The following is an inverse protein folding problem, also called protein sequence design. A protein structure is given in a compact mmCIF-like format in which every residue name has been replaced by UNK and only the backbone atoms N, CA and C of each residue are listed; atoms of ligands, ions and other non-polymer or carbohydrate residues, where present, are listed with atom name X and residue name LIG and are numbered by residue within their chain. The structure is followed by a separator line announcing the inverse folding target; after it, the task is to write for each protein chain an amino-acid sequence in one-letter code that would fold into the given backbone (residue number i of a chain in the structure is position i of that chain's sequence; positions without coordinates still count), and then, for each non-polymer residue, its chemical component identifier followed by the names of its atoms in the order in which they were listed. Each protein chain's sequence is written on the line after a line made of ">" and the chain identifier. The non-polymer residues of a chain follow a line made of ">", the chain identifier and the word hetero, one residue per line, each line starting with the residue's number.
data_IF_113818632214
#
_entry.id   IF_113818632214
#
_cell.length_a   1.000
_cell.length_b   1.000
_cell.length_c   1.000
_cell.angle_alpha   90.00
_cell.angle_beta   90.00
_cell.angle_gamma   90.00
#
_symmetry.space_group_name_H-M   'P 1'
#
loop_
_entity.id
_entity.type
_entity.pdbx_description
1 polymer ?
#
# COMPACT_ATOMS: atom_id res chain seq x y z
N UNK A 1 -20.55 -26.18 -6.79
CA UNK A 1 -19.34 -26.11 -7.26
C UNK A 1 -18.52 -24.46 -6.57
N UNK A 2 -19.58 -23.52 -7.51
CA UNK A 2 -19.29 -22.20 -6.83
C UNK A 2 -18.99 -21.57 -5.24
N UNK A 3 -19.87 -22.07 -4.35
CA UNK A 3 -19.37 -22.46 -3.12
C UNK A 3 -18.45 -22.53 -2.00
N UNK A 4 -17.23 -23.28 -3.23
CA UNK A 4 -16.01 -23.72 -2.79
C UNK A 4 -15.25 -23.01 -3.60
N UNK A 5 -15.70 -22.29 -4.67
CA UNK A 5 -14.41 -21.07 -4.81
C UNK A 5 -14.42 -20.18 -3.67
N UNK A 6 -13.00 -19.07 -3.78
CA UNK A 6 -12.61 -18.06 -2.85
C UNK A 6 -13.42 -16.77 -3.45
N UNK A 7 -14.58 -16.68 -4.55
CA UNK A 7 -14.47 -15.62 -5.57
C UNK A 7 -14.26 -13.96 -5.23
N UNK A 8 -14.32 -13.69 -3.85
CA UNK A 8 -14.16 -12.94 -3.79
C UNK A 8 -12.16 -12.36 -3.70
N UNK A 9 -11.66 -13.28 -3.66
CA UNK A 9 -10.27 -13.25 -3.76
C UNK A 9 -9.89 -13.14 -5.05
N UNK A 10 -10.67 -13.28 -6.29
CA UNK A 10 -10.53 -12.96 -7.89
C UNK A 10 -9.76 -11.43 -7.88
N UNK A 11 -9.43 -11.31 -8.60
CA UNK A 11 -9.21 -9.96 -9.36
C UNK A 11 -9.98 -9.10 -9.15
N UNK A 12 -10.24 -7.94 -9.08
CA UNK A 12 -11.84 -6.77 -9.04
C UNK A 12 -12.56 -7.08 -10.27
N UNK A 13 -11.55 -6.64 -11.05
CA UNK A 13 -12.45 -6.39 -12.61
C UNK A 13 -12.90 -8.00 -13.49
N UNK A 14 -11.77 -9.19 -12.84
CA UNK A 14 -12.31 -10.85 -13.32
C UNK A 14 -13.78 -10.79 -12.95
N UNK A 15 -13.79 -10.69 -11.50
CA UNK A 15 -14.83 -10.97 -11.09
C UNK A 15 -16.04 -10.33 -11.21
N UNK A 16 -16.07 -9.21 -11.58
CA UNK A 16 -17.27 -7.86 -11.76
C UNK A 16 -17.59 -7.85 -13.51
N UNK A 17 -16.34 -8.03 -14.16
CA UNK A 17 -16.87 -8.46 -15.85
C UNK A 17 -16.89 -9.58 -16.34
N UNK A 18 -15.99 -10.39 -16.01
CA UNK A 18 -16.40 -12.31 -16.06
C UNK A 18 -17.32 -12.85 -15.74
N UNK A 19 -16.92 -13.52 -14.32
CA UNK A 19 -17.93 -14.09 -13.64
C UNK A 19 -19.28 -14.18 -13.18
N UNK A 20 -19.74 -12.80 -13.40
CA UNK A 20 -20.41 -11.55 -13.09
C UNK A 20 -21.61 -12.13 -14.30
N UNK A 21 -21.19 -11.60 -15.43
CA UNK A 21 -21.11 -11.78 -16.80
C UNK A 21 -21.73 -12.99 -17.43
N UNK A 22 -21.11 -14.07 -16.65
CA UNK A 22 -21.24 -15.61 -17.47
C UNK A 22 -22.66 -16.53 -17.52
N UNK A 23 -22.96 -16.36 -18.33
CA UNK A 23 -24.15 -17.28 -19.20
C UNK A 23 -24.75 -18.03 -17.87
N UNK A 24 -24.21 -19.30 -17.26
CA UNK A 24 -24.45 -20.16 -16.55
C UNK A 24 -24.41 -19.67 -14.87
N UNK A 25 -24.30 -18.80 -14.99
CA UNK A 25 -24.11 -17.82 -13.11
C UNK A 25 -25.37 -17.07 -13.27
N UNK A 26 -25.86 -16.44 -14.83
CA UNK A 26 -26.67 -15.24 -14.65
C UNK A 26 -28.38 -15.88 -14.85
N UNK A 27 -28.22 -17.44 -15.55
CA UNK A 27 -29.33 -18.43 -16.20
C UNK A 27 -29.85 -19.00 -14.18
N UNK A 28 -29.19 -18.80 -13.31
CA UNK A 28 -29.54 -19.70 -11.73
C UNK A 28 -28.95 -18.83 -10.82
N UNK A 29 -30.01 -18.62 -10.10
CA UNK A 29 -30.45 -17.04 -8.98
C UNK A 29 -29.46 -17.84 -7.79
N UNK A 30 -29.33 -19.28 -7.70
CA UNK A 30 -28.09 -19.72 -6.50
C UNK A 30 -27.28 -18.98 -6.90
N UNK A 31 -26.74 -19.14 -8.02
CA UNK A 31 -25.51 -18.97 -8.46
C UNK A 31 -25.14 -17.40 -8.02
N UNK A 32 -25.98 -16.73 -9.15
CA UNK A 32 -25.81 -15.18 -8.85
C UNK A 32 -25.63 -14.62 -7.46
N UNK A 33 -26.79 -15.20 -6.51
CA UNK A 33 -26.36 -14.91 -4.78
C UNK A 33 -25.45 -14.95 -4.64
N UNK A 34 -24.59 -15.97 -4.55
CA UNK A 34 -22.92 -16.65 -4.14
C UNK A 34 -22.15 -15.18 -4.98
N UNK A 35 -22.41 -15.20 -6.21
CA UNK A 35 -21.50 -13.68 -7.14
C UNK A 35 -21.66 -12.37 -6.66
N UNK A 36 -22.59 -12.01 -6.23
CA UNK A 36 -23.11 -10.86 -5.25
C UNK A 36 -22.95 -10.54 -4.35
N UNK A 37 -23.06 -11.85 -3.19
CA UNK A 37 -22.26 -11.68 -2.08
C UNK A 37 -20.59 -11.40 -1.78
N UNK A 38 -19.92 -12.58 -3.35
CA UNK A 38 -18.27 -11.92 -3.44
C UNK A 38 -18.22 -10.79 -4.19
N UNK A 39 -18.69 -10.46 -4.52
CA UNK A 39 -18.50 -8.80 -5.11
C UNK A 39 -18.69 -8.03 -3.72
N UNK A 40 -19.67 -8.20 -2.87
CA UNK A 40 -19.64 -7.38 -1.67
C UNK A 40 -19.01 -7.75 -0.80
N UNK A 41 -18.35 -8.68 -0.24
CA UNK A 41 -16.95 -8.99 -0.33
C UNK A 41 -15.87 -8.77 -0.67
N UNK A 42 -15.51 -8.50 -1.62
CA UNK A 42 -14.78 -8.40 -3.00
C UNK A 42 -14.49 -6.65 -2.00
N UNK A 43 -15.43 -5.98 -2.28
CA UNK A 43 -15.87 -4.17 -2.31
C UNK A 43 -15.28 -4.16 -1.07
N UNK A 44 -15.83 -4.46 0.10
CA UNK A 44 -15.31 -4.21 1.98
C UNK A 44 -14.13 -4.54 2.04
N UNK A 45 -13.41 -5.48 1.57
CA UNK A 45 -12.07 -5.90 1.42
C UNK A 45 -10.86 -4.73 0.82
N UNK A 46 -11.21 -4.42 -0.18
CA UNK A 46 -10.83 -3.00 -1.63
C UNK A 46 -10.76 -1.85 -0.67
N UNK A 47 -12.04 -1.54 -0.04
CA UNK A 47 -12.82 -0.74 1.14
C UNK A 47 -12.15 -0.47 2.67
N UNK A 48 -11.22 -1.68 2.62
CA UNK A 48 -10.75 -1.70 4.25
C UNK A 48 -12.11 -1.46 4.69
N UNK A 49 -13.52 -1.72 4.71
CA UNK A 49 -14.75 -1.59 5.46
C UNK A 49 -15.40 -2.72 6.15
N UNK A 50 -14.48 -3.04 7.41
CA UNK A 50 -14.75 -3.69 8.40
C UNK A 50 -14.56 -5.22 8.15
N UNK A 51 -14.62 -6.11 8.86
CA UNK A 51 -14.44 -7.47 9.33
C UNK A 51 -15.29 -8.24 8.28
N UNK A 52 -14.52 -8.95 6.90
CA UNK A 52 -15.42 -9.95 6.18
C UNK A 52 -15.50 -11.54 6.99
N UNK A 53 -16.12 -11.47 7.36
CA UNK A 53 -16.49 -13.44 7.79
C UNK A 53 -17.15 -14.30 6.73
N UNK A 54 -17.11 -13.96 5.19
CA UNK A 54 -17.86 -14.86 4.43
C UNK A 54 -16.76 -15.71 3.95
N UNK A 55 -17.18 -17.26 3.70
CA UNK A 55 -16.51 -17.99 3.28
C UNK A 55 -15.97 -17.99 1.59
N UNK A 56 -16.19 -17.07 1.19
CA UNK A 56 -16.30 -16.33 -0.29
C UNK A 56 -14.63 -15.73 -0.32
N UNK A 57 -14.23 -15.07 0.98
CA UNK A 57 -13.49 -14.33 0.98
C UNK A 57 -12.40 -14.42 2.05
N UNK A 58 -12.74 -15.46 2.93
CA UNK A 58 -11.83 -15.88 3.78
C UNK A 58 -10.38 -16.67 3.01
N UNK A 59 -9.26 -16.05 3.00
CA UNK A 59 -8.09 -16.53 2.42
C UNK A 59 -7.85 -18.29 2.82
N UNK A 60 -7.33 -18.94 2.27
CA UNK A 60 -6.94 -20.73 2.21
C UNK A 60 -6.16 -20.58 3.25
N UNK A 61 -5.00 -19.27 3.33
CA UNK A 61 -4.08 -19.32 4.21
C UNK A 61 -4.46 -17.66 5.08
N UNK A 62 -4.99 -18.13 6.52
CA UNK A 62 -4.93 -16.76 7.41
C UNK A 62 -3.66 -16.07 7.95
N UNK A 63 -3.03 -15.57 8.10
CA UNK A 63 -1.72 -15.38 8.46
C UNK A 63 -1.11 -13.63 8.73
N UNK A 64 -0.85 -13.12 9.30
CA UNK A 64 0.14 -11.88 9.33
C UNK A 64 1.62 -12.14 8.27
N UNK A 65 1.60 -11.05 7.48
CA UNK A 65 2.93 -11.53 7.08
C UNK A 65 3.54 -10.47 7.60
N UNK A 66 5.12 -10.65 7.64
CA UNK A 66 5.84 -9.32 8.22
C UNK A 66 6.74 -8.98 6.68
N UNK A 67 6.64 -8.17 6.38
CA UNK A 67 7.68 -7.53 5.50
C UNK A 67 8.99 -6.45 5.97
N UNK A 68 10.36 -6.85 5.38
CA UNK A 68 11.57 -5.99 5.63
C UNK A 68 11.41 -5.56 4.50
N UNK A 69 11.55 -3.84 4.77
CA UNK A 69 12.03 -2.95 3.51
C UNK A 69 12.92 -1.90 4.21
N UNK A 70 13.76 -1.50 3.30
CA UNK A 70 14.88 -0.04 3.99
C UNK A 70 15.96 0.06 4.82
N UNK A 71 16.32 0.57 5.07
CA UNK A 71 17.87 0.44 5.73
C UNK A 71 18.24 2.98 5.23
N UNK A 72 19.31 3.38 6.30
CA UNK A 72 19.33 4.26 6.30
C UNK A 72 21.18 4.25 5.13
N UNK A 73 21.81 3.31 5.01
CA UNK A 73 23.07 3.20 4.49
C UNK A 73 23.22 3.09 3.04
N UNK A 74 22.39 2.27 3.05
CA UNK A 74 22.31 1.94 1.19
C UNK A 74 20.72 1.87 1.13
N UNK A 75 20.83 2.09 -0.51
CA UNK A 75 19.60 1.81 -0.97
C UNK A 75 19.23 0.83 -1.05
N UNK A 76 17.64 0.63 -0.58
CA UNK A 76 16.99 -0.77 -0.63
C UNK A 76 16.07 -0.31 -2.36
N UNK A 77 15.95 -1.77 -3.11
CA UNK A 77 15.83 -2.21 -4.33
C UNK A 77 15.23 -3.42 -3.87
N UNK A 78 14.47 -4.34 -2.90
CA UNK A 78 13.74 -5.02 -2.51
C UNK A 78 13.79 -5.24 -1.12
N UNK A 79 12.20 -5.97 -1.51
CA UNK A 79 11.10 -5.80 -0.72
C UNK A 79 11.64 -7.83 0.14
N UNK A 80 11.69 -7.69 1.15
CA UNK A 80 11.98 -8.89 2.14
C UNK A 80 10.46 -9.65 2.85
N UNK A 81 10.17 -10.90 2.59
CA UNK A 81 9.30 -11.23 3.78
C UNK A 81 9.82 -12.34 4.15
N UNK A 82 9.23 -12.50 5.95
CA UNK A 82 10.29 -13.20 7.29
C UNK A 82 8.92 -14.08 6.77
N UNK A 83 9.57 -15.33 6.60
CA UNK A 83 8.78 -16.84 6.97
C UNK A 83 9.38 -17.20 8.38
N UNK A 84 7.78 -17.19 9.30
CA UNK A 84 7.87 -17.31 10.50
C UNK A 84 8.50 -18.69 11.01
N UNK A 85 7.90 -19.69 10.03
CA UNK A 85 8.04 -20.77 10.33
C UNK A 85 9.09 -21.81 9.77
N UNK A 86 9.90 -21.08 9.03
CA UNK A 86 11.42 -21.86 8.28
C UNK A 86 12.05 -20.85 9.12
N UNK A 87 12.11 -19.69 9.92
CA UNK A 87 12.97 -18.57 10.45
C UNK A 87 14.01 -18.28 8.99
N UNK A 88 13.28 -17.76 7.98
CA UNK A 88 14.20 -17.06 6.91
C UNK A 88 13.53 -15.83 6.30
N UNK A 89 14.50 -15.42 5.39
CA UNK A 89 14.15 -14.00 5.51
C UNK A 89 14.41 -14.34 3.54
N UNK A 90 13.08 -14.27 2.77
CA UNK A 90 12.87 -14.20 1.37
C UNK A 90 12.56 -13.31 0.33
N UNK A 91 13.73 -12.97 -0.26
CA UNK A 91 13.29 -11.27 -1.26
C UNK A 91 12.31 -11.94 -2.00
N UNK A 92 11.41 -11.28 -2.04
CA UNK A 92 9.81 -10.84 -2.63
C UNK A 92 9.49 -10.23 -4.00
N UNK A 93 9.92 -8.78 -3.69
CA UNK A 93 9.50 -8.43 -4.58
C UNK A 93 10.88 -6.93 -4.78
N UNK A 94 11.05 -6.87 -6.12
CA UNK A 94 11.82 -5.82 -6.32
C UNK A 94 11.18 -4.23 -6.11
N UNK A 95 11.82 -3.16 -5.70
CA UNK A 95 11.24 -1.62 -5.41
C UNK A 95 11.68 -0.92 -6.47
N UNK A 96 10.40 -0.53 -7.28
CA UNK A 96 10.45 0.44 -8.24
C UNK A 96 11.45 1.39 -7.84
N UNK A 97 12.83 1.74 -8.44
CA UNK A 97 13.46 2.98 -7.88
C UNK A 97 14.08 2.95 -6.43
N UNK A 98 15.43 2.26 -6.66
CA UNK A 98 15.56 1.78 -5.42
C UNK A 98 16.21 3.53 -4.73
N UNK A 99 15.46 3.46 -3.17
CA UNK A 99 15.67 4.78 -2.25
C UNK A 99 16.27 3.66 -0.81
N UNK A 100 16.95 4.69 0.02
CA UNK A 100 17.36 5.00 1.25
C UNK A 100 15.91 6.16 2.14
N UNK A 101 16.00 5.90 3.04
CA UNK A 101 15.50 7.33 4.23
C UNK A 101 13.90 7.07 3.52
N UNK A 102 13.35 6.71 3.23
CA UNK A 102 11.85 6.65 2.71
C UNK A 102 10.87 6.19 4.00
N UNK A 103 9.66 6.19 4.47
CA UNK A 103 8.95 5.41 5.38
C UNK A 103 8.22 4.58 4.52
N UNK A 104 7.69 3.81 5.23
CA UNK A 104 6.84 2.48 4.88
C UNK A 104 5.55 2.35 5.96
N UNK A 105 4.49 2.01 5.38
CA UNK A 105 3.22 1.90 5.57
C UNK A 105 2.19 1.22 5.55
N UNK A 106 1.87 -0.19 6.24
CA UNK A 106 0.43 -1.29 6.03
C UNK A 106 -0.86 -0.52 5.76
N UNK A 107 -1.30 -0.72 5.00
CA UNK A 107 -3.02 -0.16 4.82
C UNK A 107 -3.82 -1.61 4.17
N UNK A 108 -4.28 -2.14 4.79
CA UNK A 108 -4.31 -3.39 4.33
C UNK A 108 -3.95 -4.57 3.65
N UNK A 109 -4.27 -4.83 2.77
CA UNK A 109 -3.66 -5.79 2.00
C UNK A 109 -2.47 -4.80 1.13
N UNK A 110 -2.24 -3.58 1.63
CA UNK A 110 -1.16 -3.44 0.39
C UNK A 110 -0.39 -2.00 1.48
N UNK A 111 1.01 -2.34 1.10
CA UNK A 111 2.30 -1.52 1.48
C UNK A 111 2.53 -0.22 0.94
N UNK A 112 2.85 0.66 1.15
CA UNK A 112 2.95 2.27 0.82
C UNK A 112 4.60 2.30 1.13
N UNK A 113 5.30 2.65 0.32
CA UNK A 113 6.58 3.55 0.29
C UNK A 113 6.38 5.10 -0.05
N UNK A 114 7.23 5.77 0.98
CA UNK A 114 6.92 7.09 0.41
C UNK A 114 8.44 7.91 1.19
N UNK A 115 8.37 8.74 0.03
CA UNK A 115 9.94 9.78 -0.35
C UNK A 115 10.80 8.83 -0.16
N UNK A 116 12.02 9.85 0.81
CA UNK A 116 13.15 9.16 0.68
C UNK A 116 13.89 9.91 -0.36
N UNK A 117 15.31 9.35 -0.61
CA UNK A 117 16.40 9.94 -1.65
C UNK A 117 16.67 8.69 -2.36
N UNK A 118 16.97 9.09 -3.52
CA UNK A 118 17.25 8.14 -4.69
C UNK A 118 18.84 8.73 -4.65
N UNK A 119 19.55 7.63 -6.19
CA UNK A 119 20.74 8.13 -6.42
C UNK A 119 21.00 9.02 -7.17
N UNK A 120 19.83 9.65 -7.52
CA UNK A 120 20.29 11.46 -8.61
C UNK A 120 20.26 12.90 -7.24
N UNK A 121 20.45 12.33 -6.06
CA UNK A 121 20.85 13.22 -4.97
C UNK A 121 19.39 13.84 -4.91
N UNK A 122 18.17 13.50 -5.09
CA UNK A 122 17.00 14.26 -5.42
C UNK A 122 16.01 13.92 -4.09
N UNK A 123 15.88 14.76 -3.06
CA UNK A 123 14.41 14.63 -2.06
C UNK A 123 13.42 13.81 -2.84
N UNK A 124 12.94 12.66 -2.75
CA UNK A 124 11.22 12.05 -3.50
C UNK A 124 10.09 12.76 -2.61
N UNK A 125 9.11 12.83 -3.48
CA UNK A 125 7.64 13.19 -3.72
C UNK A 125 7.05 11.57 -4.14
N UNK A 126 7.29 10.82 -4.67
CA UNK A 126 7.02 9.65 -5.04
C UNK A 126 6.28 8.92 -3.98
N UNK A 127 5.43 7.83 -4.29
CA UNK A 127 4.75 7.11 -3.31
C UNK A 127 4.63 5.79 -4.60
N UNK A 128 4.75 4.60 -3.73
CA UNK A 128 4.96 3.17 -4.27
C UNK A 128 3.79 2.55 -3.73
N UNK A 129 2.76 1.47 -4.09
CA UNK A 129 2.28 0.60 -3.21
C UNK A 129 2.43 -0.14 -4.04
N UNK A 130 2.80 -1.42 -3.30
CA UNK A 130 2.79 -3.39 -3.22
C UNK A 130 1.97 -3.54 -2.86
N UNK A 131 0.73 -4.10 -3.98
CA UNK A 131 -0.40 -4.63 -3.62
C UNK A 131 -0.03 -6.45 -3.30
N UNK A 132 0.05 -6.88 -1.90
CA UNK A 132 0.19 -8.56 -1.64
C UNK A 132 -0.70 -9.47 -1.97
N UNK A 133 -1.58 -8.63 -2.39
CA UNK A 133 -2.56 -10.30 -3.34
C UNK A 133 -1.90 -10.32 -4.65
N UNK A 134 -1.68 -9.22 -5.55
CA UNK A 134 -1.39 -9.52 -6.86
C UNK A 134 0.40 -9.51 -6.76
N UNK A 135 1.23 -9.54 -6.29
CA UNK A 135 2.67 -9.33 -5.54
C UNK A 135 3.10 -7.95 -6.77
N UNK A 136 2.10 -6.64 -6.99
CA UNK A 136 2.72 -5.39 -7.99
C UNK A 136 2.92 -4.85 -7.16
N UNK A 137 3.79 -4.09 -7.99
CA UNK A 137 3.69 -2.73 -7.74
C UNK A 137 3.17 -1.73 -8.66
N UNK A 138 2.70 -0.84 -7.96
CA UNK A 138 2.06 0.56 -9.21
C UNK A 138 2.41 1.78 -7.96
N UNK A 139 2.29 2.76 -8.71
CA UNK A 139 2.58 4.20 -8.76
C UNK A 139 1.39 5.26 -8.16
N UNK A 140 1.13 5.63 -6.48
CA UNK A 140 0.55 6.66 -6.36
C UNK A 140 0.49 7.95 -6.91
N UNK A 141 -0.46 8.53 -6.18
CA UNK A 141 -0.69 9.97 -6.41
C UNK A 141 0.61 10.84 -5.45
N UNK A 142 1.95 11.69 -5.67
CA UNK A 142 2.51 11.97 -5.24
C UNK A 142 2.48 13.02 -4.14
N UNK A 143 3.41 12.87 -3.19
CA UNK A 143 2.82 13.83 -1.67
C UNK A 143 3.38 14.92 -2.65
N UNK A 144 2.65 16.05 -1.36
CA UNK A 144 2.32 17.47 -1.83
C UNK A 144 4.03 17.89 -1.38
N UNK A 145 4.69 17.69 -0.01
CA UNK A 145 5.81 17.58 -0.33
C UNK A 145 7.32 16.54 -0.30
N UNK A 146 8.01 16.72 -0.95
CA UNK A 146 9.13 16.31 -0.67
C UNK A 146 9.95 15.80 0.25
N UNK A 147 9.85 14.78 0.61
CA UNK A 147 10.56 14.69 1.99
C UNK A 147 11.37 13.32 2.07
N UNK A 148 12.32 13.01 2.96
CA UNK A 148 13.11 11.77 4.14
C UNK A 148 13.38 12.03 5.10
N UNK A 149 13.50 10.70 5.76
CA UNK A 149 13.40 10.89 6.88
C UNK A 149 12.47 11.03 7.86
N UNK A 150 11.36 10.81 7.11
CA UNK A 150 9.79 11.58 8.10
C UNK A 150 9.35 9.65 8.45
N UNK A 151 8.34 9.97 9.44
CA UNK A 151 7.30 9.15 10.10
C UNK A 151 5.82 8.70 9.11
N UNK A 152 5.08 7.45 9.24
CA UNK A 152 4.24 7.53 8.26
C UNK A 152 3.23 6.66 8.81
N UNK A 153 2.30 6.77 9.18
CA UNK A 153 1.34 5.57 9.78
C UNK A 153 -0.43 5.68 9.53
N UNK A 154 -0.99 4.60 9.40
CA UNK A 154 -2.18 4.49 9.29
C UNK A 154 -3.27 4.87 10.32
N UNK A 155 -4.42 5.32 10.03
CA UNK A 155 -5.67 5.88 10.96
C UNK A 155 -6.40 6.00 9.78
N UNK A 156 -7.50 5.55 10.42
CA UNK A 156 -8.91 5.38 9.53
C UNK A 156 -8.95 5.09 8.20
N UNK A 157 -7.99 4.31 7.76
CA UNK A 157 -7.49 4.04 6.51
C UNK A 157 -7.25 4.60 5.63
N UNK A 158 -6.76 6.22 6.21
CA UNK A 158 -5.41 7.37 5.60
C UNK A 158 -4.30 6.75 5.81
N UNK A 159 -3.54 7.47 4.38
CA UNK A 159 -1.57 7.47 5.42
C UNK A 159 -1.40 8.49 5.57
N UNK A 160 -1.00 9.10 6.75
CA UNK A 160 -0.47 10.09 7.37
C UNK A 160 1.09 10.19 7.20
N UNK A 161 1.69 11.02 7.11
CA UNK A 161 3.27 11.02 6.85
C UNK A 161 3.62 12.30 7.42
N UNK A 162 4.48 12.37 8.54
CA UNK A 162 4.54 13.78 9.61
C UNK A 162 6.20 13.87 9.67
N UNK A 163 6.44 14.76 9.59
CA UNK A 163 7.73 15.00 9.53
C UNK A 163 8.74 15.09 8.62
N UNK A 164 9.97 14.61 8.91
CA UNK A 164 11.11 14.70 8.47
C UNK A 164 11.65 15.72 7.71
N UNK A 165 12.69 15.78 6.65
CA UNK A 165 13.19 16.74 6.36
C UNK A 165 13.05 16.98 4.93
N UNK A 166 13.55 17.95 4.18
CA UNK A 166 13.52 18.49 2.46
C UNK A 166 14.90 19.02 2.28
N UNK A 167 15.06 19.01 1.16
CA UNK A 167 16.13 19.66 0.40
C UNK A 167 16.14 21.22 0.24
N UNK A 168 16.67 22.12 0.82
CA UNK A 168 16.69 23.71 0.93
C UNK A 168 16.14 24.35 -0.86
N UNK A 169 15.87 24.48 -1.33
CA UNK A 169 15.47 24.69 -2.50
C UNK A 169 16.18 25.89 -3.11
N UNK A 170 17.20 25.86 -4.27
CA UNK A 170 17.73 26.75 -4.14
C UNK A 170 19.59 26.58 -4.07
N UNK A 171 20.18 25.29 -3.29
CA UNK A 171 21.58 25.06 -3.29
C UNK A 171 22.06 23.57 -3.08
N UNK A 172 23.33 23.84 -3.32
CA UNK A 172 24.23 22.46 -3.81
C UNK A 172 24.29 21.43 -2.89
N UNK A 173 24.31 20.15 -3.12
CA UNK A 173 23.72 19.28 -2.59
C UNK A 173 24.51 18.87 -1.30
N UNK A 174 25.45 19.56 -0.60
CA UNK A 174 25.70 19.60 0.47
C UNK A 174 24.95 20.79 1.32
N UNK A 175 23.67 20.81 0.79
CA UNK A 175 22.80 21.86 2.04
C UNK A 175 22.37 21.48 2.83
N UNK A 176 22.05 22.57 4.43
CA UNK A 176 21.39 21.86 5.28
C UNK A 176 20.36 21.68 5.11
N UNK A 177 19.50 20.42 5.50
CA UNK A 177 18.36 19.93 5.27
C UNK A 177 17.29 20.33 6.17
N UNK A 178 16.24 21.03 5.75
CA UNK A 178 14.72 21.84 6.72
C UNK A 178 13.83 21.04 7.32
N UNK A 179 14.12 20.62 8.25
CA UNK A 179 13.14 19.71 8.79
C UNK A 179 11.62 20.41 8.93
N UNK A 180 10.75 19.35 8.29
CA UNK A 180 9.56 20.07 8.42
C UNK A 180 8.55 19.85 9.62
N UNK A 181 7.52 20.76 9.43
CA UNK A 181 6.52 20.49 10.31
C UNK A 181 5.13 19.97 9.78
N UNK A 182 5.53 20.41 8.50
CA UNK A 182 3.88 19.74 7.73
C UNK A 182 3.48 18.23 8.21
N UNK A 183 2.35 17.66 8.13
CA UNK A 183 1.77 16.59 8.07
C UNK A 183 1.30 16.93 7.03
N UNK A 184 0.99 15.69 6.07
CA UNK A 184 -0.17 15.13 4.81
C UNK A 184 -0.83 13.83 4.75
N UNK A 185 -1.82 14.33 4.58
CA UNK A 185 -3.02 12.28 4.54
C UNK A 185 -3.33 12.79 3.07
N UNK A 186 -3.21 11.02 2.90
CA UNK A 186 -3.30 10.34 1.72
C UNK A 186 -4.53 9.40 2.09
N UNK A 187 -5.49 9.92 1.12
CA UNK A 187 -6.71 9.06 0.85
C UNK A 187 -7.19 8.22 -0.16
N UNK A 188 -6.42 7.21 0.13
CA UNK A 188 -6.13 5.63 -1.10
C UNK A 188 -7.42 5.49 -1.84
N UNK A 189 -8.67 5.91 -1.67
CA UNK A 189 -9.82 5.71 -2.12
C UNK A 189 -9.99 7.08 -3.09
N UNK A 190 -9.72 8.43 -3.10
CA UNK A 190 -9.68 9.73 -4.10
C UNK A 190 -8.28 9.19 -4.75
N UNK A 191 -6.85 8.75 -4.39
CA UNK A 191 -5.85 9.37 -4.77
C UNK A 191 -5.68 10.28 -4.47
N UNK A 192 -5.42 11.17 -3.27
CA UNK A 192 -5.06 12.84 -3.30
C UNK A 192 -4.73 13.02 -1.81
N UNK A 193 -3.74 13.58 -1.85
CA UNK A 193 -3.19 13.96 -0.31
C UNK A 193 -3.65 15.64 -0.43
N UNK A 194 -3.55 15.81 1.28
CA UNK A 194 -4.50 16.88 1.38
C UNK A 194 -3.63 17.30 3.05
N UNK A 195 -3.53 18.61 2.88
CA UNK A 195 -2.72 18.89 4.39
C UNK A 195 -3.56 19.11 5.82
N UNK A 196 -2.78 18.47 6.38
CA UNK A 196 -3.39 18.45 7.70
C UNK A 196 -2.71 19.50 8.20
N UNK A 197 -3.22 19.36 10.38
CA UNK A 197 -2.51 20.40 11.01
C UNK A 197 -1.04 20.21 11.27
N UNK A 198 -0.07 21.20 11.37
CA UNK A 198 1.23 20.66 10.98
C UNK A 198 1.63 20.80 12.77
N UNK A 199 2.73 20.14 13.07
CA UNK A 199 3.50 19.79 14.08
C UNK A 199 4.04 21.12 14.81
N UNK A 200 4.18 21.44 16.16
CA UNK A 200 4.45 22.88 16.98
C UNK A 200 6.00 22.85 16.72
N UNK A 201 6.63 21.77 16.37
CA UNK A 201 8.46 22.05 15.84
C UNK A 201 8.48 21.04 14.80
N UNK A 202 9.40 21.42 14.04
CA UNK A 202 9.96 20.21 12.68
C UNK A 202 10.65 19.23 12.94
N UNK A 203 10.16 18.10 13.20
CA UNK A 203 10.93 16.56 13.30
C UNK A 203 12.16 15.90 11.98
#
# INVERSE_FOLDING_TARGET
>A
LLQTVRLALLPAIYLMENVAAEELITKHRKSKDIVEEAIRCKLKILQNDGVVTSLCARPRKTGHALFLLGGQTFMCDKLYLVDQKAKEIIPKADIPSPRKEFSACAIGCKVYITGGRGSENGVSKDVWVYDTLHEEWSKAAPMLVARFGHGSAELKHCLYVVGGHTAATGCLPASPSVSLKQVEQYDPVTNKWTMVAPLREGV
#
